data_IF_044898730908
#
_entry.id   IF_044898730908
#
_cell.length_a   1.000
_cell.length_b   1.000
_cell.length_c   1.000
_cell.angle_alpha   90.00
_cell.angle_beta   90.00
_cell.angle_gamma   90.00
#
_symmetry.space_group_name_H-M   'P 1'
#
loop_
_entity.id
_entity.type
_entity.pdbx_description
1 polymer ?
#
# COMPACT_ATOMS: atom_id res chain seq x y z
N UNK A 1 -1.36 -1.75 -40.80
CA UNK A 1 -2.44 -2.54 -40.35
C UNK A 1 -1.15 -3.63 -39.12
N UNK A 2 0.15 -2.95 -39.23
CA UNK A 2 0.51 -3.73 -38.23
C UNK A 2 0.62 -2.83 -36.72
N UNK A 3 0.81 -1.22 -36.90
CA UNK A 3 0.72 -0.52 -36.08
C UNK A 3 -1.32 -0.63 -35.79
N UNK A 4 -2.15 -0.90 -36.06
CA UNK A 4 -3.47 -1.27 -34.91
C UNK A 4 -3.19 -3.00 -34.74
N UNK A 5 -2.42 -3.93 -35.70
CA UNK A 5 -2.36 -5.50 -34.15
C UNK A 5 -1.64 -5.28 -32.91
N UNK A 6 -0.52 -3.77 -32.77
CA UNK A 6 0.05 -3.35 -31.78
C UNK A 6 -0.66 -2.95 -30.57
N UNK A 7 -1.65 -1.96 -30.92
CA UNK A 7 -2.46 -1.05 -30.47
C UNK A 7 -3.65 -2.26 -29.53
N UNK A 8 -4.50 -3.02 -30.20
CA UNK A 8 -5.04 -4.25 -29.68
C UNK A 8 -4.44 -5.27 -28.91
N UNK A 9 -3.12 -5.41 -29.41
CA UNK A 9 -2.20 -6.30 -28.48
C UNK A 9 -2.00 -5.66 -27.09
N UNK A 10 -1.81 -4.56 -27.20
CA UNK A 10 -1.24 -3.47 -26.29
C UNK A 10 -2.67 -3.31 -25.28
N UNK A 11 -3.85 -2.90 -25.95
CA UNK A 11 -5.54 -3.49 -24.62
C UNK A 11 -5.35 -4.47 -24.43
N UNK A 12 -5.22 -6.09 -24.77
CA UNK A 12 -5.15 -6.99 -24.15
C UNK A 12 -4.74 -7.47 -23.13
N UNK A 13 -3.29 -7.29 -23.31
CA UNK A 13 -2.25 -6.83 -22.09
C UNK A 13 -2.52 -5.88 -21.35
N UNK A 14 -2.89 -4.34 -21.35
CA UNK A 14 -3.29 -3.88 -20.42
C UNK A 14 -4.26 -4.11 -19.35
N UNK A 15 -5.10 -4.55 -20.39
CA UNK A 15 -6.49 -4.97 -19.68
C UNK A 15 -6.38 -6.47 -18.67
N UNK A 16 -5.28 -6.96 -19.10
CA UNK A 16 -5.55 -8.29 -18.16
C UNK A 16 -4.24 -8.03 -16.98
N UNK A 17 -3.64 -7.11 -17.26
CA UNK A 17 -2.83 -6.59 -15.87
C UNK A 17 -3.34 -5.98 -15.16
N UNK A 18 -4.53 -5.01 -15.44
CA UNK A 18 -5.44 -4.04 -14.55
C UNK A 18 -6.30 -4.99 -14.08
N UNK A 19 -7.01 -6.27 -13.99
CA UNK A 19 -7.72 -7.65 -13.78
C UNK A 19 -6.71 -8.24 -12.74
N UNK A 20 -5.43 -8.49 -13.05
CA UNK A 20 -4.55 -9.30 -12.32
C UNK A 20 -4.56 -8.54 -10.61
N UNK A 21 -4.28 -6.61 -10.84
CA UNK A 21 -4.06 -5.75 -9.95
C UNK A 21 -5.09 -6.05 -9.53
N UNK A 22 -6.40 -5.67 -10.16
CA UNK A 22 -7.77 -5.87 -9.14
C UNK A 22 -7.66 -6.55 -8.39
N UNK A 23 -7.34 -8.24 -8.66
CA UNK A 23 -7.85 -9.15 -8.50
C UNK A 23 -7.06 -9.21 -7.01
N UNK A 24 -5.24 -8.94 -7.16
CA UNK A 24 -4.77 -9.60 -6.05
C UNK A 24 -5.08 -7.68 -5.08
N UNK A 25 -5.64 -6.61 -4.89
CA UNK A 25 -5.77 -5.96 -4.25
C UNK A 25 -7.27 -6.51 -3.28
N UNK A 26 -7.69 -7.05 -4.16
CA UNK A 26 -9.63 -7.77 -4.25
C UNK A 26 -9.10 -8.76 -2.62
N UNK A 27 -8.21 -9.77 -3.51
CA UNK A 27 -7.89 -10.89 -2.42
C UNK A 27 -6.95 -10.52 -1.14
N UNK A 28 -6.54 -9.12 -1.13
CA UNK A 28 -5.79 -8.54 0.21
C UNK A 28 -7.03 -7.81 0.84
N UNK A 29 -7.80 -6.79 0.24
CA UNK A 29 -8.71 -7.27 1.10
C UNK A 29 -9.81 -7.41 1.84
N UNK A 30 -9.94 -8.75 1.39
CA UNK A 30 -10.90 -10.00 1.58
C UNK A 30 -10.36 -10.54 2.68
N UNK A 31 -9.07 -10.85 2.33
CA UNK A 31 -8.15 -11.63 3.56
C UNK A 31 -8.17 -10.81 5.37
N UNK A 32 -8.11 -9.13 5.05
CA UNK A 32 -7.86 -8.04 5.80
C UNK A 32 -9.72 -8.22 6.57
N UNK A 33 -10.60 -8.19 5.98
CA UNK A 33 -11.32 -8.18 6.17
C UNK A 33 -12.27 -9.74 7.14
N UNK A 34 -11.78 -10.87 6.31
CA UNK A 34 -11.71 -12.14 6.59
C UNK A 34 -11.81 -11.88 8.08
N UNK A 35 -10.26 -11.37 7.98
CA UNK A 35 -9.09 -11.56 9.44
C UNK A 35 -9.50 -10.86 10.32
N UNK A 36 -10.78 -9.83 9.72
CA UNK A 36 -11.35 -8.82 11.21
C UNK A 36 -12.36 -9.50 11.51
N UNK A 37 -13.02 -10.26 11.05
CA UNK A 37 -14.71 -10.71 10.96
C UNK A 37 -14.32 -11.90 11.97
N UNK A 38 -13.01 -12.92 11.88
CA UNK A 38 -12.61 -13.69 13.14
C UNK A 38 -12.20 -12.98 14.13
N UNK A 39 -11.22 -12.41 14.07
CA UNK A 39 -10.42 -11.80 15.03
C UNK A 39 -12.00 -11.18 16.33
N UNK A 40 -12.84 -10.70 15.87
CA UNK A 40 -14.14 -10.11 16.51
C UNK A 40 -15.00 -11.36 17.09
N UNK A 41 -15.37 -12.18 15.87
CA UNK A 41 -16.25 -13.09 16.42
C UNK A 41 -15.60 -14.37 17.59
N UNK A 42 -13.83 -14.56 17.39
CA UNK A 42 -13.65 -15.74 17.89
C UNK A 42 -12.68 -14.84 19.35
N UNK A 43 -12.81 -13.68 19.32
CA UNK A 43 -11.74 -13.53 20.62
C UNK A 43 -12.13 -11.56 20.95
N UNK A 44 -13.38 -11.55 21.51
CA UNK A 44 -13.78 -10.29 21.58
C UNK A 44 -13.31 -9.79 22.98
N UNK A 45 -12.46 -9.67 23.63
CA UNK A 45 -12.28 -9.47 24.45
C UNK A 45 -10.59 -8.96 24.70
N UNK A 46 -9.58 -10.30 23.72
CA UNK A 46 -8.54 -10.18 23.59
C UNK A 46 -7.55 -9.64 22.65
N UNK A 47 -8.29 -9.46 22.05
CA UNK A 47 -7.63 -8.85 20.84
C UNK A 47 -6.92 -7.34 20.80
N UNK A 48 -5.37 -7.65 20.01
CA UNK A 48 -4.36 -6.40 20.18
C UNK A 48 -5.09 -5.56 18.86
N UNK A 49 -5.26 -4.37 19.50
CA UNK A 49 -6.13 -3.19 18.93
C UNK A 49 -4.96 -2.68 17.99
N UNK A 50 -4.03 -2.32 18.48
CA UNK A 50 -2.64 -2.11 17.75
C UNK A 50 -2.24 -3.07 16.16
N UNK A 51 -3.20 -4.20 16.49
CA UNK A 51 -2.83 -5.37 15.16
C UNK A 51 -4.39 -4.52 13.82
N UNK A 52 -4.96 -4.89 15.08
CA UNK A 52 -6.46 -3.96 14.44
C UNK A 52 -6.39 -2.49 13.81
N UNK A 53 -5.43 -1.51 14.24
CA UNK A 53 -5.35 -0.45 13.65
C UNK A 53 -4.43 -0.55 12.50
N UNK A 54 -3.51 -1.27 12.17
CA UNK A 54 -2.42 -1.76 11.33
C UNK A 54 -3.31 -2.51 10.40
N UNK A 55 -4.28 -3.30 10.45
CA UNK A 55 -4.85 -3.83 9.53
C UNK A 55 -6.37 -2.48 8.78
N UNK A 56 -6.67 -1.51 9.46
CA UNK A 56 -7.31 -0.58 8.86
C UNK A 56 -6.40 0.56 7.92
N UNK A 57 -5.35 0.77 8.43
CA UNK A 57 -4.68 1.68 7.46
C UNK A 57 -4.12 1.04 6.27
N UNK A 58 -3.70 -0.52 6.26
CA UNK A 58 -3.38 -1.25 5.46
C UNK A 58 -4.42 -1.20 4.40
N UNK A 59 -5.79 -1.28 5.09
CA UNK A 59 -6.89 -1.08 4.14
C UNK A 59 -7.02 0.30 3.23
N UNK A 60 -7.16 1.57 4.10
CA UNK A 60 -6.64 2.88 3.93
C UNK A 60 -6.38 2.65 2.72
N UNK A 61 -4.40 2.39 3.30
CA UNK A 61 -3.57 2.29 2.12
C UNK A 61 -3.90 1.81 0.73
N UNK A 62 -5.00 0.47 0.71
CA UNK A 62 -4.84 0.22 -0.72
C UNK A 62 -6.13 0.78 -1.26
N UNK A 63 -7.26 1.29 -0.83
CA UNK A 63 -8.50 2.26 -1.38
C UNK A 63 -7.64 3.44 -1.79
N UNK A 64 -6.86 4.26 -1.02
CA UNK A 64 -6.64 5.32 -1.73
C UNK A 64 -5.49 5.69 -2.38
N UNK A 65 -4.09 4.74 -2.61
CA UNK A 65 -3.13 4.15 -3.40
C UNK A 65 -3.61 3.74 -4.75
N UNK A 66 -4.71 2.98 -4.73
CA UNK A 66 -4.34 2.21 -5.96
C UNK A 66 -6.31 2.24 -6.65
N UNK A 67 -7.19 2.34 -5.99
CA UNK A 67 -8.56 2.71 -6.59
C UNK A 67 -8.67 4.29 -6.69
N UNK A 68 -7.92 5.55 -6.15
CA UNK A 68 -8.43 6.27 -6.23
C UNK A 68 -7.51 7.52 -6.99
N UNK A 69 -6.16 6.36 -7.41
CA UNK A 69 -5.30 7.55 -8.09
C UNK A 69 -5.01 7.22 -9.60
N UNK A 70 -4.87 8.79 -9.92
CA UNK A 70 -4.44 8.78 -11.56
C UNK A 70 -2.83 7.93 -11.80
N UNK A 71 -2.69 7.25 -10.78
CA UNK A 71 -1.57 6.07 -11.15
C UNK A 71 -1.65 4.80 -12.27
N UNK A 72 -3.24 4.20 -11.93
CA UNK A 72 -3.90 3.57 -12.88
C UNK A 72 -4.06 3.93 -14.20
N UNK A 73 -3.90 5.06 -14.67
CA UNK A 73 -4.40 5.64 -15.91
C UNK A 73 -2.88 5.83 -16.17
N UNK A 74 -1.85 6.13 -15.48
CA UNK A 74 -0.64 6.58 -16.11
C UNK A 74 0.18 5.08 -16.57
N UNK A 75 0.05 3.60 -16.04
CA UNK A 75 0.48 3.16 -15.84
C UNK A 75 -0.05 2.14 -17.58
N UNK A 76 -1.20 2.71 -18.14
CA UNK A 76 -1.14 2.30 -19.70
C UNK A 76 -0.72 3.09 -20.16
N UNK A 77 -0.22 4.15 -19.90
CA UNK A 77 0.86 4.97 -21.09
C UNK A 77 2.25 4.85 -21.18
N UNK A 78 2.53 4.55 -19.88
CA UNK A 78 4.60 4.42 -19.69
C UNK A 78 5.12 3.03 -20.12
N UNK A 79 4.30 2.25 -20.71
CA UNK A 79 5.25 0.86 -21.59
C UNK A 79 5.08 -0.27 -20.57
N UNK A 80 6.05 -1.04 -21.32
CA UNK A 80 6.79 -2.19 -20.45
C UNK A 80 7.84 -1.81 -18.81
N UNK A 81 8.18 -0.53 -18.52
CA UNK A 81 8.80 -0.17 -17.90
C UNK A 81 7.55 0.74 -16.48
N UNK A 82 6.80 0.76 -16.85
CA UNK A 82 5.45 1.74 -16.28
C UNK A 82 4.51 0.19 -15.72
N UNK A 83 4.59 -0.95 -16.88
CA UNK A 83 4.12 -2.39 -16.13
C UNK A 83 5.00 -3.39 -15.39
N UNK A 84 5.98 -2.88 -15.44
CA UNK A 84 6.83 -4.04 -14.12
C UNK A 84 6.88 -3.60 -13.13
N UNK A 85 6.81 -1.70 -13.10
CA UNK A 85 6.54 -0.65 -11.94
C UNK A 85 5.08 -1.20 -11.28
N UNK A 86 4.19 -1.42 -12.05
CA UNK A 86 2.78 -1.57 -11.53
C UNK A 86 2.66 -2.62 -10.74
N UNK A 87 3.08 -4.17 -11.17
CA UNK A 87 3.06 -5.21 -10.20
C UNK A 87 3.68 -5.36 -9.31
N UNK A 88 4.66 -4.16 -8.69
CA UNK A 88 5.46 -4.58 -7.05
C UNK A 88 5.21 -3.72 -6.46
N UNK A 89 3.89 -2.48 -6.68
CA UNK A 89 2.76 -2.18 -5.36
C UNK A 89 1.95 -3.14 -4.74
N UNK A 90 0.93 -3.88 -5.59
CA UNK A 90 0.10 -4.47 -5.05
C UNK A 90 0.78 -6.17 -4.77
N UNK A 91 2.12 -6.04 -5.20
CA UNK A 91 2.63 -7.69 -4.92
C UNK A 91 3.15 -7.49 -3.30
N UNK A 92 4.01 -6.18 -3.33
CA UNK A 92 4.24 -6.03 -1.72
C UNK A 92 2.79 -5.55 -0.63
N UNK A 93 1.89 -4.68 -0.83
CA UNK A 93 0.41 -4.81 -0.17
C UNK A 93 0.38 -6.66 0.09
N UNK A 94 -0.03 -7.33 -1.22
CA UNK A 94 -0.25 -8.74 -0.50
C UNK A 94 0.60 -9.13 -0.05
N UNK A 95 1.67 -9.20 0.18
CA UNK A 95 2.58 -9.52 1.18
C UNK A 95 2.82 -9.20 2.73
N UNK A 96 2.55 -7.85 2.51
CA UNK A 96 2.43 -7.43 3.81
C UNK A 96 0.71 -7.28 4.32
N UNK A 97 -0.39 -7.71 3.57
CA UNK A 97 -1.42 -8.33 4.17
C UNK A 97 -1.43 -9.70 4.49
N UNK A 98 -0.62 -10.61 4.06
CA UNK A 98 -0.33 -12.32 4.49
C UNK A 98 0.54 -12.38 5.69
N UNK A 99 1.04 -11.00 6.04
CA UNK A 99 2.16 -11.29 7.49
C UNK A 99 1.16 -10.56 8.20
N UNK A 100 0.09 -9.99 8.32
CA UNK A 100 -0.21 -9.01 9.22
C UNK A 100 -1.84 -9.85 10.00
N UNK A 101 -1.94 -11.02 8.67
CA UNK A 101 -3.70 -11.57 9.08
C UNK A 101 -2.84 -12.62 10.13
N UNK A 102 -1.71 -12.67 10.35
CA UNK A 102 -0.65 -14.26 11.08
C UNK A 102 -1.29 -13.94 12.33
N UNK A 103 -1.40 -14.73 13.44
CA UNK A 103 -1.61 -14.72 14.58
C UNK A 103 -0.08 -14.78 15.45
N UNK A 104 1.01 -14.88 15.00
CA UNK A 104 1.79 -14.43 15.43
C UNK A 104 2.66 -13.23 14.98
N UNK A 105 1.91 -11.81 14.56
CA UNK A 105 1.99 -10.73 13.77
C UNK A 105 3.33 -10.37 14.53
N UNK A 106 2.94 -10.17 15.96
CA UNK A 106 4.29 -9.30 16.74
C UNK A 106 5.59 -9.59 16.99
N UNK A 107 5.84 -11.14 16.38
CA UNK A 107 6.90 -11.51 15.83
C UNK A 107 7.69 -11.18 14.65
N UNK A 108 6.51 -11.27 13.72
CA UNK A 108 7.10 -11.01 12.19
C UNK A 108 6.87 -9.63 11.96
N UNK A 109 6.76 -8.55 12.47
CA UNK A 109 6.06 -7.11 12.81
C UNK A 109 7.27 -6.45 11.88
N UNK A 110 8.82 -7.31 12.32
CA UNK A 110 10.34 -6.41 11.59
C UNK A 110 9.98 -6.82 10.11
N UNK A 111 9.54 -8.08 9.87
CA UNK A 111 9.24 -8.45 8.50
C UNK A 111 8.24 -7.76 8.00
N UNK A 112 6.92 -7.22 8.21
CA UNK A 112 5.69 -6.12 8.19
C UNK A 112 6.89 -5.27 7.50
N UNK A 113 7.08 -4.52 8.43
CA UNK A 113 8.08 -3.07 8.15
C UNK A 113 8.93 -2.91 7.15
N UNK A 114 9.35 -4.13 6.88
CA UNK A 114 10.63 -3.81 6.13
C UNK A 114 9.77 -4.20 4.55
N UNK A 115 8.48 -4.62 4.67
CA UNK A 115 8.01 -4.90 3.46
C UNK A 115 7.00 -3.54 3.42
N UNK A 116 6.83 -2.70 4.13
CA UNK A 116 5.97 -1.79 3.92
C UNK A 116 7.02 -0.39 3.97
N UNK A 117 8.78 -0.51 4.22
CA UNK A 117 9.34 0.07 3.92
C UNK A 117 9.85 0.32 1.97
N UNK A 118 10.03 -1.26 1.55
CA UNK A 118 10.12 -1.52 0.12
C UNK A 118 9.07 -0.80 0.27
N UNK A 119 8.04 -1.23 -0.35
CA UNK A 119 6.61 -0.38 -0.62
C UNK A 119 6.50 1.25 -0.61
N UNK A 120 7.00 2.08 0.44
CA UNK A 120 7.74 3.25 -0.13
C UNK A 120 8.35 3.71 -0.88
N UNK A 121 9.26 3.18 -0.60
CA UNK A 121 10.45 3.13 -1.44
C UNK A 121 9.98 3.28 -2.76
N UNK A 122 9.69 2.04 -3.42
CA UNK A 122 8.69 1.91 -4.61
C UNK A 122 7.57 3.22 -5.17
N UNK A 123 6.96 3.34 -3.85
CA UNK A 123 6.05 4.24 -4.61
C UNK A 123 6.63 6.02 -4.12
N UNK A 124 8.05 6.21 -3.72
CA UNK A 124 8.77 6.87 -3.94
C UNK A 124 9.91 7.17 -5.09
N UNK A 125 9.75 6.54 -5.66
CA UNK A 125 10.20 6.08 -6.78
C UNK A 125 9.95 5.89 -7.95
N UNK A 126 8.35 6.14 -7.84
CA UNK A 126 6.99 6.23 -9.16
C UNK A 126 6.85 7.61 -9.33
N UNK A 127 6.54 7.88 -7.92
CA UNK A 127 6.40 9.45 -7.81
C UNK A 127 7.68 10.57 -8.31
N UNK A 128 9.12 10.13 -8.00
CA UNK A 128 10.28 10.56 -8.58
C UNK A 128 10.43 10.44 -10.23
N UNK A 129 10.35 9.43 -10.69
CA UNK A 129 11.13 9.39 -11.75
C UNK A 129 9.55 8.96 -13.02
N UNK A 130 8.39 8.61 -12.79
CA UNK A 130 7.11 8.74 -13.66
C UNK A 130 6.20 9.93 -13.50
N UNK A 131 6.22 10.54 -12.36
CA UNK A 131 5.13 11.55 -12.29
C UNK A 131 5.92 12.94 -12.17
N UNK A 132 6.49 13.41 -13.16
CA UNK A 132 7.03 14.53 -13.04
C UNK A 132 6.48 15.91 -12.76
N UNK A 133 5.40 16.15 -12.57
CA UNK A 133 4.37 17.15 -12.18
C UNK A 133 3.65 17.17 -10.69
N UNK A 134 3.85 16.41 -9.47
CA UNK A 134 3.41 15.76 -8.16
C UNK A 134 4.29 15.77 -7.25
N UNK A 135 4.11 17.13 -6.56
CA UNK A 135 4.93 17.63 -5.17
C UNK A 135 4.43 16.94 -4.02
N UNK A 136 3.55 15.32 -4.38
CA UNK A 136 3.10 14.60 -3.14
C UNK A 136 4.30 13.86 -2.85
N UNK A 137 5.23 14.05 -3.17
CA UNK A 137 6.84 13.19 -2.48
C UNK A 137 7.28 13.38 -0.96
N UNK A 138 6.64 14.37 -0.48
CA UNK A 138 6.52 14.48 0.94
C UNK A 138 5.99 13.80 2.00
N UNK A 139 4.67 12.89 1.49
CA UNK A 139 4.24 12.06 1.95
C UNK A 139 4.66 10.97 1.83
N UNK A 140 4.92 10.37 0.98
CA UNK A 140 5.61 9.11 0.52
C UNK A 140 7.02 9.01 1.49
N UNK A 141 7.58 9.92 1.54
CA UNK A 141 8.96 10.28 2.48
C UNK A 141 9.04 10.29 3.80
N UNK A 142 8.08 11.00 4.28
CA UNK A 142 7.35 10.79 5.68
C UNK A 142 6.89 9.56 6.19
N UNK A 143 6.81 9.15 5.22
CA UNK A 143 5.75 7.72 4.98
C UNK A 143 6.75 6.82 5.47
N UNK A 144 7.68 6.93 4.50
CA UNK A 144 9.20 5.66 4.37
C UNK A 144 10.06 6.01 6.24
N UNK A 145 10.08 6.99 6.49
CA UNK A 145 10.74 7.52 7.47
C UNK A 145 10.12 6.92 8.74
N UNK A 146 8.95 7.29 8.68
CA UNK A 146 8.25 6.59 9.84
C UNK A 146 8.81 5.03 9.47
N UNK A 147 7.82 4.25 8.62
CA UNK A 147 8.07 2.87 8.72
C UNK A 147 9.90 2.37 9.26
N UNK A 148 11.00 3.30 8.73
CA UNK A 148 12.26 2.97 9.26
C UNK A 148 12.28 3.18 10.57
N UNK A 149 11.77 4.00 11.14
CA UNK A 149 11.88 4.53 12.42
C UNK A 149 10.86 2.94 12.92
N UNK A 150 9.58 2.77 12.93
CA UNK A 150 9.04 1.84 13.12
C UNK A 150 10.04 0.31 13.31
N UNK A 151 10.61 0.30 11.59
CA UNK A 151 11.49 -1.33 11.83
C UNK A 151 12.56 -1.72 12.56
N UNK A 152 12.97 -0.13 12.76
CA UNK A 152 14.43 -0.34 13.80
C UNK A 152 14.51 -0.35 15.66
N UNK A 153 13.47 0.28 15.82
CA UNK A 153 12.71 0.54 17.26
C UNK A 153 11.53 0.14 17.42
N UNK A 154 10.54 -0.17 16.81
CA UNK A 154 9.39 -0.45 17.36
C UNK A 154 9.40 -1.90 18.04
N UNK A 155 10.62 -2.77 17.49
CA UNK A 155 10.41 -3.82 17.94
C UNK A 155 11.13 -4.33 19.64
N UNK A 156 12.36 -2.98 20.08
CA UNK A 156 12.34 -2.94 21.37
C UNK A 156 11.91 -2.05 21.95
N UNK A 157 11.06 -1.05 21.90
CA UNK A 157 10.63 -0.06 22.45
C UNK A 157 9.08 0.32 22.12
N UNK A 158 7.98 -0.35 23.05
CA UNK A 158 6.68 -0.40 22.86
C UNK A 158 5.94 1.01 22.59
N UNK A 159 6.81 1.92 23.45
CA UNK A 159 6.24 3.41 22.80
C UNK A 159 6.18 3.69 21.72
N UNK A 160 7.38 3.84 21.00
CA UNK A 160 7.96 4.01 19.85
C UNK A 160 6.97 3.18 18.85
N UNK A 161 6.55 2.13 18.91
CA UNK A 161 5.59 1.58 18.13
C UNK A 161 4.50 2.21 18.14
N UNK A 162 3.48 2.32 19.50
CA UNK A 162 2.19 3.11 19.33
C UNK A 162 2.17 4.46 18.71
N UNK A 163 3.18 5.00 18.97
CA UNK A 163 3.69 6.98 18.67
C UNK A 163 3.79 6.33 17.21
N UNK A 164 4.59 5.63 16.73
CA UNK A 164 4.90 6.18 15.15
C UNK A 164 4.03 4.98 14.73
N UNK A 165 2.91 4.24 15.21
CA UNK A 165 1.70 4.07 14.64
C UNK A 165 0.48 5.17 14.25
N UNK A 166 0.53 5.64 15.24
CA UNK A 166 -0.67 7.31 14.98
C UNK A 166 0.04 7.91 14.02
N UNK A 167 1.52 8.33 14.03
CA UNK A 167 1.95 9.40 13.24
C UNK A 167 1.92 9.13 11.89
N UNK A 168 1.99 7.38 11.43
CA UNK A 168 1.88 7.01 10.26
C UNK A 168 0.36 7.02 10.01
N UNK A 169 -0.81 6.97 10.44
CA UNK A 169 -2.02 6.72 10.47
C UNK A 169 -2.28 8.33 10.17
N UNK A 170 -1.66 9.43 10.86
CA UNK A 170 -1.84 11.23 10.68
C UNK A 170 -1.25 11.07 9.25
N UNK A 171 -0.46 10.67 8.63
CA UNK A 171 0.54 10.88 7.21
C UNK A 171 -0.48 10.29 6.46
N UNK A 172 -1.17 9.19 6.59
CA UNK A 172 -1.79 8.34 5.70
C UNK A 172 -3.52 9.61 5.62
N UNK A 173 -3.62 9.45 6.96
CA UNK A 173 -4.91 10.23 6.74
C UNK A 173 -4.82 11.99 5.96
N UNK A 174 -3.95 12.66 6.45
CA UNK A 174 -3.42 13.54 5.28
C UNK A 174 -3.54 13.92 4.05
N UNK A 175 -2.88 12.38 3.84
CA UNK A 175 -2.24 12.20 2.07
C UNK A 175 -3.93 11.71 1.57
N UNK A 176 -4.90 11.61 2.47
CA UNK A 176 -6.26 11.19 1.76
C UNK A 176 -7.22 12.37 1.71
N UNK A 177 -7.05 13.37 2.79
CA UNK A 177 -7.50 14.47 3.11
C UNK A 177 -7.09 15.66 1.38
N UNK A 178 -5.37 15.78 1.50
CA UNK A 178 -5.08 16.57 0.35
C UNK A 178 -5.95 16.33 -1.45
N UNK A 179 -5.24 14.83 -1.54
CA UNK A 179 -6.33 14.06 -2.10
C UNK A 179 -7.39 14.36 -3.14
N UNK A 180 -8.48 14.57 -1.78
CA UNK A 180 -9.98 14.90 -1.91
C UNK A 180 -10.05 16.13 -1.93
N UNK A 181 -9.76 17.34 -1.55
CA UNK A 181 -9.52 18.49 -1.66
C UNK A 181 -8.74 19.43 -2.64
N UNK A 182 -8.31 18.31 -3.52
CA UNK A 182 -7.58 18.87 -5.27
C UNK A 182 -6.16 19.43 -4.57
N UNK A 183 -6.12 19.76 -3.41
CA UNK A 183 -4.93 20.92 -3.51
C UNK A 183 -3.54 20.01 -3.21
N UNK A 184 -2.96 20.42 -4.13
CA UNK A 184 -1.51 19.86 -4.79
C UNK A 184 -0.64 20.88 -3.43
N UNK A 185 -0.20 20.15 -2.88
CA UNK A 185 0.84 20.29 -1.94
C UNK A 185 1.96 19.78 -2.52
#
# INVERSE_FOLDING_TARGET
>A
MFSQITKYSGLGAGFIVTLMFITILSFSMANILGSFAEDIAKRPKTYNWWIVLWKVILLIGIINGFWGSQKVKAIGEGGYLAFLLSFIGPSLIYFSTQIIIQENFLELRQTFFSILCVLHLWALLITIFVMEHQTIWVDDLASAITVLILLFYGKKVDFVFKFGTIVYLGIRLLSVYFLSVGIRI
#
